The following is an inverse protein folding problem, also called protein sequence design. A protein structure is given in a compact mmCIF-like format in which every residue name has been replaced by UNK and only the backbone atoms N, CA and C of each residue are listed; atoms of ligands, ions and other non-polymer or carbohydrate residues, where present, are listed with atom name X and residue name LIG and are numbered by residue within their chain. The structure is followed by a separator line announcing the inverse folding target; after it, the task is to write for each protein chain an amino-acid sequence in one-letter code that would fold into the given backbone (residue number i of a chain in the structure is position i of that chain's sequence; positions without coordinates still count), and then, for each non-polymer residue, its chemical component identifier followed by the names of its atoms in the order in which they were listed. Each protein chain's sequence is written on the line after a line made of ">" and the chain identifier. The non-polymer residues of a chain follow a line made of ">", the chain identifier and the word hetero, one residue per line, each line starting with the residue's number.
data_IF_107154833625
#
_entry.id   IF_107154833625
#
_cell.length_a   1.000
_cell.length_b   1.000
_cell.length_c   1.000
_cell.angle_alpha   90.00
_cell.angle_beta   90.00
_cell.angle_gamma   90.00
#
_symmetry.space_group_name_H-M   'P 1'
#
loop_
_entity.id
_entity.type
_entity.pdbx_description
1 polymer ?
#
# COMPACT_ATOMS: atom_id res chain seq x y z
N UNK A 1 46.85 -4.17 41.22
CA UNK A 1 45.42 -4.56 40.82
C UNK A 1 45.11 -4.23 39.30
N UNK A 2 45.60 -4.94 38.24
CA UNK A 2 45.10 -4.18 36.80
C UNK A 2 43.63 -3.60 37.19
N UNK A 3 43.45 -2.31 36.55
CA UNK A 3 41.83 -2.05 35.72
C UNK A 3 41.32 -2.67 35.02
N UNK A 4 40.00 -2.57 35.46
CA UNK A 4 39.13 -3.32 34.52
C UNK A 4 39.15 -3.41 33.30
N UNK A 5 39.06 -4.55 32.61
CA UNK A 5 39.18 -4.58 31.08
C UNK A 5 37.62 -3.51 30.92
N UNK A 6 37.70 -2.30 29.80
CA UNK A 6 36.27 -1.92 29.58
C UNK A 6 35.70 -2.75 28.79
N UNK A 7 33.90 -2.83 29.27
CA UNK A 7 32.98 -4.09 28.82
C UNK A 7 33.52 -4.03 26.95
N UNK A 8 33.20 -5.08 26.60
CA UNK A 8 33.03 -5.40 24.99
C UNK A 8 31.95 -4.22 24.61
N UNK A 9 32.42 -3.99 23.47
CA UNK A 9 31.61 -2.88 22.94
C UNK A 9 30.40 -3.96 22.02
N UNK A 10 29.39 -3.62 22.57
CA UNK A 10 28.53 -4.14 21.60
C UNK A 10 28.39 -4.41 20.10
N UNK A 11 28.41 -4.65 19.03
CA UNK A 11 28.50 -4.67 18.07
C UNK A 11 26.88 -3.90 17.87
N UNK A 12 27.33 -2.71 16.87
CA UNK A 12 26.40 -2.38 16.83
C UNK A 12 26.15 -2.58 14.96
N UNK A 13 24.57 -3.40 15.06
CA UNK A 13 24.28 -3.51 13.75
C UNK A 13 23.81 -2.31 12.85
N UNK A 14 23.99 -2.54 11.98
CA UNK A 14 23.93 -1.63 10.54
C UNK A 14 22.40 -1.38 10.49
N UNK A 15 21.96 0.15 10.83
CA UNK A 15 21.06 0.49 10.09
C UNK A 15 20.33 1.36 9.02
N UNK A 16 18.89 1.08 8.27
CA UNK A 16 19.30 2.30 7.19
C UNK A 16 17.99 3.09 7.53
N UNK A 17 17.74 4.41 7.45
CA UNK A 17 16.61 5.34 7.14
C UNK A 17 16.30 4.98 5.55
N UNK A 18 15.08 5.43 5.34
CA UNK A 18 14.21 4.88 3.87
C UNK A 18 13.33 6.28 3.34
N UNK A 19 13.73 6.92 2.36
CA UNK A 19 12.90 7.79 2.20
C UNK A 19 12.14 7.50 0.60
N UNK A 20 11.29 8.04 0.11
CA UNK A 20 10.10 7.48 -1.17
C UNK A 20 10.21 8.78 -1.38
N UNK A 21 10.49 8.30 -3.05
CA UNK A 21 10.50 9.83 -3.96
C UNK A 21 8.56 9.81 -4.59
N UNK A 22 8.10 10.76 -5.01
CA UNK A 22 7.05 10.80 -5.91
C UNK A 22 7.15 9.70 -6.93
N UNK A 23 7.62 9.44 -7.81
CA UNK A 23 8.31 8.40 -8.44
C UNK A 23 8.39 7.44 -8.58
N UNK A 24 8.32 6.82 -7.04
CA UNK A 24 8.29 5.37 -6.80
C UNK A 24 9.59 4.62 -6.42
N UNK A 25 10.77 5.47 -6.58
CA UNK A 25 12.27 5.30 -6.13
C UNK A 25 12.33 5.53 -4.39
N UNK A 26 13.26 4.30 -4.43
CA UNK A 26 13.71 4.50 -2.51
C UNK A 26 15.28 4.95 -2.34
N UNK A 27 15.50 5.69 -1.80
CA UNK A 27 16.76 5.29 -0.90
C UNK A 27 16.97 5.16 0.38
N UNK A 28 17.95 4.88 0.43
CA UNK A 28 18.17 4.16 1.65
C UNK A 28 19.64 4.43 2.25
N UNK A 29 20.01 5.94 3.43
CA UNK A 29 20.95 6.03 4.25
C UNK A 29 21.18 5.19 5.30
N UNK A 30 22.20 4.06 4.88
CA UNK A 30 22.49 2.83 5.64
C UNK A 30 23.42 3.37 6.80
N UNK A 31 23.93 3.41 8.11
CA UNK A 31 24.85 3.53 8.59
C UNK A 31 25.62 2.29 9.30
N UNK A 32 26.55 2.16 9.21
CA UNK A 32 27.83 1.18 9.21
C UNK A 32 27.95 0.84 11.08
N UNK A 33 28.04 1.72 11.40
CA UNK A 33 28.59 1.94 13.12
C UNK A 33 27.61 3.00 13.69
N UNK A 34 27.40 3.05 14.82
CA UNK A 34 27.10 4.60 15.60
C UNK A 34 28.41 5.16 16.39
N UNK A 35 29.64 4.47 16.47
CA UNK A 35 30.74 5.06 17.08
C UNK A 35 31.05 5.93 15.38
N UNK A 36 31.31 7.20 16.22
CA UNK A 36 31.41 8.38 14.96
C UNK A 36 32.84 8.32 13.99
N UNK A 37 33.13 9.42 13.37
CA UNK A 37 33.62 8.68 11.65
C UNK A 37 35.04 8.14 12.22
N UNK A 38 35.11 6.53 12.07
CA UNK A 38 36.16 5.61 11.74
C UNK A 38 35.35 5.53 10.42
N UNK A 39 36.15 6.81 9.18
CA UNK A 39 36.35 6.16 7.86
C UNK A 39 36.43 4.56 7.90
N UNK A 40 36.01 4.09 6.85
CA UNK A 40 36.55 2.53 6.91
C UNK A 40 37.40 2.88 5.98
N UNK A 41 38.58 2.29 6.00
CA UNK A 41 39.85 1.88 5.00
C UNK A 41 39.07 0.92 4.07
N UNK A 42 37.97 1.63 3.29
CA UNK A 42 37.73 0.18 2.51
C UNK A 42 37.91 -0.15 1.27
N UNK A 43 38.84 -0.92 1.42
CA UNK A 43 39.40 -1.88 0.12
C UNK A 43 38.11 -2.73 -0.06
N UNK A 44 37.32 -2.54 0.05
CA UNK A 44 35.91 -3.21 -0.77
C UNK A 44 34.64 -2.69 -1.04
N UNK A 45 34.31 -3.20 -2.21
CA UNK A 45 33.10 -2.83 -2.76
C UNK A 45 32.04 -2.34 -2.30
N UNK A 46 31.02 -1.89 -0.87
CA UNK A 46 30.06 -2.10 -0.36
C UNK A 46 29.35 -2.25 -1.24
N UNK A 47 27.88 -2.56 -0.49
CA UNK A 47 26.60 -2.76 -1.12
C UNK A 47 25.58 -3.00 -0.31
N UNK A 48 24.21 -2.39 -0.47
CA UNK A 48 23.09 -2.81 0.19
C UNK A 48 22.47 -3.53 -1.02
N UNK A 49 22.23 -5.23 -0.40
CA UNK A 49 21.54 -6.15 -0.99
C UNK A 49 20.43 -6.48 -0.70
N UNK A 50 19.08 -6.50 -1.55
CA UNK A 50 17.93 -7.06 -1.63
C UNK A 50 17.97 -8.42 -2.32
N UNK A 51 17.52 -9.42 -1.24
CA UNK A 51 16.64 -10.86 -1.31
C UNK A 51 15.49 -10.97 -1.15
N UNK A 52 15.27 -11.59 -2.38
CA UNK A 52 13.48 -12.09 -2.42
C UNK A 52 13.62 -13.12 -1.58
N UNK A 53 12.14 -13.39 -0.67
CA UNK A 53 12.61 -14.65 0.20
C UNK A 53 11.66 -15.61 -0.58
N UNK A 54 12.69 -16.78 -0.28
CA UNK A 54 12.21 -17.74 -0.74
C UNK A 54 12.73 -18.13 -2.76
N UNK A 55 13.26 -17.18 -2.65
CA UNK A 55 14.53 -17.14 -4.10
C UNK A 55 15.20 -17.95 -3.85
N UNK A 56 15.65 -18.28 -5.02
CA UNK A 56 17.33 -19.00 -5.11
C UNK A 56 17.91 -18.12 -6.25
N UNK A 57 17.29 -17.46 -7.35
CA UNK A 57 17.88 -17.35 -8.38
C UNK A 57 18.34 -16.01 -8.77
N UNK A 58 19.00 -15.84 -9.85
CA UNK A 58 20.21 -14.48 -9.99
C UNK A 58 18.87 -13.21 -9.75
N UNK A 59 18.07 -13.45 -10.39
CA UNK A 59 16.47 -12.57 -10.10
C UNK A 59 16.35 -12.65 -9.10
N UNK A 60 16.28 -12.71 -8.24
CA UNK A 60 16.17 -12.91 -6.71
C UNK A 60 17.01 -11.85 -5.48
N UNK A 61 17.76 -11.47 -5.91
CA UNK A 61 19.12 -10.89 -5.73
C UNK A 61 19.38 -9.48 -6.01
N UNK A 62 19.23 -8.40 -6.15
CA UNK A 62 19.24 -7.01 -6.26
C UNK A 62 20.57 -6.22 -5.45
N UNK A 63 21.70 -6.24 -6.52
CA UNK A 63 22.99 -5.31 -5.44
C UNK A 63 22.90 -3.70 -5.68
N UNK A 64 22.98 -3.01 -4.99
CA UNK A 64 22.81 -1.30 -5.21
C UNK A 64 23.91 -1.14 -4.49
N UNK A 65 24.69 -0.32 -5.38
CA UNK A 65 25.86 0.28 -4.95
C UNK A 65 25.67 1.49 -3.59
N UNK A 66 26.82 1.34 -2.43
CA UNK A 66 26.89 2.32 -1.30
C UNK A 66 27.87 3.14 -1.59
N UNK A 67 27.28 4.57 -2.04
CA UNK A 67 28.15 5.48 -2.31
C UNK A 67 28.29 6.46 -0.91
N UNK A 68 29.19 7.52 -0.28
CA UNK A 68 29.30 8.32 0.42
C UNK A 68 28.43 8.74 0.32
N UNK A 69 27.77 9.88 1.18
CA UNK A 69 26.97 11.05 1.28
C UNK A 69 27.08 11.87 2.43
N UNK A 70 27.51 13.42 1.97
CA UNK A 70 28.16 14.29 3.09
C UNK A 70 29.12 13.74 3.80
N UNK A 71 29.77 14.43 4.61
CA UNK A 71 30.67 14.34 5.80
C UNK A 71 30.82 12.62 6.76
N UNK A 72 29.73 12.73 6.48
CA UNK A 72 28.97 11.41 7.98
C UNK A 72 29.09 10.97 8.30
N UNK A 73 30.28 9.90 7.08
CA UNK A 73 29.90 8.17 7.85
C UNK A 73 28.90 7.33 7.27
N UNK A 74 28.07 7.98 6.25
CA UNK A 74 26.47 7.20 5.80
C UNK A 74 26.49 7.20 4.23
N UNK A 75 26.66 6.26 4.00
CA UNK A 75 26.28 5.49 2.79
C UNK A 75 25.33 5.53 2.09
N UNK A 76 25.05 5.50 0.81
CA UNK A 76 23.59 5.79 0.49
C UNK A 76 23.32 5.07 -0.75
N UNK A 77 22.66 4.05 -0.61
CA UNK A 77 21.80 3.24 -1.75
C UNK A 77 20.79 3.91 -2.71
N UNK A 78 21.00 3.68 -3.31
CA UNK A 78 19.27 4.46 -4.38
C UNK A 78 18.65 2.81 -5.19
N UNK A 79 17.78 2.77 -5.21
CA UNK A 79 17.07 1.80 -5.98
C UNK A 79 15.70 2.67 -6.54
N UNK A 80 16.21 2.89 -8.12
CA UNK A 80 15.89 3.75 -8.94
C UNK A 80 14.09 3.99 -8.89
N UNK A 81 13.27 4.17 -9.60
CA UNK A 81 11.59 4.12 -9.57
C UNK A 81 11.75 3.21 -10.80
N UNK A 82 12.59 3.29 -11.73
CA UNK A 82 12.26 2.17 -12.67
C UNK A 82 12.72 0.84 -12.88
N UNK A 83 13.61 0.43 -12.26
CA UNK A 83 14.21 -0.70 -11.50
C UNK A 83 13.08 -1.61 -11.10
N UNK A 84 12.64 -2.69 -11.68
CA UNK A 84 11.78 -3.70 -11.35
C UNK A 84 11.93 -4.53 -10.48
N UNK A 85 11.58 -4.82 -9.48
CA UNK A 85 11.53 -5.64 -8.13
C UNK A 85 10.36 -6.42 -8.38
N UNK A 86 10.63 -8.06 -8.49
CA UNK A 86 9.20 -8.60 -8.46
C UNK A 86 8.59 -8.49 -7.28
N UNK A 87 7.66 -9.07 -7.52
CA UNK A 87 6.17 -9.31 -6.57
C UNK A 87 6.79 -9.88 -5.09
N UNK A 88 7.05 -9.92 -3.55
CA UNK A 88 7.08 -10.20 -2.70
C UNK A 88 7.75 -9.56 -2.10
N UNK A 89 8.36 -10.11 -0.62
CA UNK A 89 9.18 -9.83 0.45
C UNK A 89 10.65 -9.70 0.30
N UNK A 90 11.48 -8.50 -0.12
CA UNK A 90 12.71 -8.58 -0.25
C UNK A 90 13.63 -7.98 1.03
N UNK A 91 14.56 -9.38 1.60
CA UNK A 91 15.14 -8.90 3.31
C UNK A 91 16.22 -7.93 2.62
N UNK A 92 16.33 -6.94 3.65
CA UNK A 92 17.68 -6.28 3.67
C UNK A 92 19.16 -6.55 3.62
N UNK A 93 20.11 -6.57 3.40
CA UNK A 93 21.52 -6.87 3.76
C UNK A 93 22.61 -5.71 3.53
N UNK A 94 23.44 -5.53 4.23
CA UNK A 94 24.57 -5.44 3.63
C UNK A 94 25.84 -5.57 3.71
N UNK A 95 26.32 -5.87 2.76
CA UNK A 95 27.30 -6.74 2.27
C UNK A 95 28.62 -5.90 1.85
N UNK A 96 30.01 -6.29 2.22
CA UNK A 96 31.23 -5.70 1.87
C UNK A 96 32.20 -6.42 1.39
N UNK A 97 33.01 -6.45 0.30
CA UNK A 97 33.40 -7.60 -0.56
C UNK A 97 33.33 -8.86 -0.50
N UNK A 98 33.93 -10.32 -0.05
CA UNK A 98 33.20 -11.39 -0.15
C UNK A 98 32.64 -11.89 1.38
N UNK A 99 32.21 -10.49 2.31
CA UNK A 99 32.13 -11.20 4.00
C UNK A 99 30.54 -11.66 3.62
N UNK A 100 30.04 -12.18 4.71
CA UNK A 100 28.76 -12.54 4.98
C UNK A 100 27.84 -11.59 5.06
N UNK A 101 26.98 -11.09 4.19
CA UNK A 101 26.18 -10.05 4.41
C UNK A 101 25.01 -9.95 5.61
N UNK A 102 25.58 -8.81 6.24
CA UNK A 102 24.68 -8.88 7.55
C UNK A 102 23.56 -8.38 7.38
N UNK A 103 22.27 -8.44 7.88
CA UNK A 103 21.25 -8.02 8.02
C UNK A 103 21.21 -6.24 8.30
N UNK A 104 20.53 -5.78 8.02
CA UNK A 104 19.90 -4.53 8.05
C UNK A 104 18.92 -4.35 9.42
N UNK A 105 18.87 -3.59 9.97
CA UNK A 105 18.03 -2.99 10.89
C UNK A 105 17.31 -1.49 10.20
N UNK A 106 15.72 -1.49 10.59
CA UNK A 106 15.28 -0.16 10.03
C UNK A 106 15.80 0.61 10.81
N UNK A 107 15.88 2.33 10.23
CA UNK A 107 15.66 3.45 10.68
C UNK A 107 14.59 4.31 10.77
N UNK A 108 14.59 5.56 9.92
CA UNK A 108 13.42 6.70 10.32
C UNK A 108 12.97 6.25 8.39
N UNK A 109 11.88 6.05 8.62
CA UNK A 109 10.87 5.52 7.51
C UNK A 109 9.79 6.90 6.91
N UNK A 110 10.36 7.78 5.94
CA UNK A 110 9.61 8.77 5.25
C UNK A 110 9.01 8.20 4.12
N UNK A 111 8.14 8.15 4.33
CA UNK A 111 7.17 7.25 3.13
C UNK A 111 6.17 8.31 1.82
N UNK A 112 6.03 9.49 2.79
CA UNK A 112 4.93 10.09 2.72
C UNK A 112 4.66 10.56 1.52
N UNK A 113 5.87 10.16 0.28
CA UNK A 113 5.91 10.33 -1.41
C UNK A 113 4.52 9.61 -1.96
N UNK A 114 4.55 8.60 -0.94
CA UNK A 114 4.37 7.18 -1.71
C UNK A 114 2.60 7.25 -1.33
N UNK A 115 2.15 8.02 -0.45
CA UNK A 115 0.58 8.20 -0.25
C UNK A 115 0.04 8.77 -1.45
N UNK A 116 -1.28 8.60 -1.67
CA UNK A 116 -2.49 8.99 -2.94
C UNK A 116 -1.63 8.89 -4.63
N UNK A 117 -0.25 8.61 -4.61
CA UNK A 117 0.46 8.71 -5.64
C UNK A 117 -0.12 7.70 -6.91
N UNK A 118 -0.57 8.61 -8.04
CA UNK A 118 -0.98 8.66 -9.29
C UNK A 118 0.59 8.00 -10.19
N UNK A 119 0.06 6.92 -10.46
CA UNK A 119 1.51 5.70 -11.82
C UNK A 119 1.54 7.22 -12.90
N UNK A 120 2.37 7.53 -13.36
CA UNK A 120 2.85 8.05 -14.26
C UNK A 120 2.30 7.63 -15.49
N UNK A 121 1.24 8.35 -16.19
CA UNK A 121 1.05 8.07 -18.12
C UNK A 121 2.56 7.84 -18.76
N UNK A 122 1.91 6.57 -19.56
CA UNK A 122 2.82 6.19 -20.43
C UNK A 122 3.90 4.99 -19.64
N UNK A 123 3.68 4.44 -18.75
CA UNK A 123 3.97 2.63 -18.14
C UNK A 123 3.16 1.41 -18.31
N UNK A 124 3.90 0.76 -18.77
CA UNK A 124 3.40 -0.53 -18.81
C UNK A 124 3.28 -1.39 -17.22
N UNK A 125 3.66 -0.93 -16.36
CA UNK A 125 3.89 -1.72 -15.15
C UNK A 125 3.68 -0.24 -13.93
N UNK A 126 2.89 -0.81 -13.11
CA UNK A 126 3.14 -0.36 -11.69
C UNK A 126 3.87 -0.77 -10.66
N UNK A 127 5.23 -0.32 -10.04
CA UNK A 127 5.70 -1.19 -8.94
C UNK A 127 5.60 0.17 -7.94
N UNK A 128 5.34 -0.33 -7.07
CA UNK A 128 4.65 -0.12 -5.73
C UNK A 128 5.88 -0.88 -4.53
N UNK A 129 6.48 -0.33 -3.82
CA UNK A 129 8.19 -0.30 -2.57
C UNK A 129 7.87 0.29 -1.68
N UNK A 130 7.66 -0.78 -0.67
CA UNK A 130 7.83 -0.18 0.99
C UNK A 130 8.24 -0.79 1.83
N UNK A 131 9.61 -0.04 2.09
CA UNK A 131 10.24 -0.12 3.48
C UNK A 131 9.62 -0.61 4.82
N UNK A 132 9.43 -1.31 5.16
CA UNK A 132 8.96 -2.12 6.72
C UNK A 132 10.23 -2.58 7.98
N UNK A 133 9.53 -1.94 8.68
CA UNK A 133 10.58 -3.05 9.88
C UNK A 133 8.60 -4.51 10.41
N UNK A 134 10.08 -5.54 10.17
CA UNK A 134 9.13 -7.25 10.31
C UNK A 134 9.02 -7.11 11.76
N UNK A 135 7.84 -7.90 12.21
CA UNK A 135 7.77 -8.44 13.53
C UNK A 135 9.36 -9.01 14.23
N UNK A 136 10.34 -9.43 13.53
CA UNK A 136 11.65 -9.65 14.31
C UNK A 136 12.29 -7.92 14.17
N UNK A 137 12.13 -6.92 13.69
CA UNK A 137 13.24 -5.93 13.95
C UNK A 137 14.22 -5.68 12.79
N UNK A 138 13.90 -7.02 11.83
CA UNK A 138 14.73 -6.80 10.37
C UNK A 138 14.25 -5.52 9.82
N UNK A 139 14.49 -4.98 8.68
CA UNK A 139 14.20 -3.97 7.26
C UNK A 139 13.81 -5.06 6.20
N UNK A 140 12.68 -4.80 5.67
CA UNK A 140 12.44 -5.85 4.37
C UNK A 140 11.30 -4.65 3.52
N UNK A 141 12.03 -4.62 1.94
CA UNK A 141 11.06 -4.08 1.26
C UNK A 141 9.85 -4.95 0.97
N UNK A 142 9.04 -4.75 0.87
CA UNK A 142 7.36 -5.24 0.00
C UNK A 142 7.50 -4.63 -1.22
N UNK A 143 7.31 -5.22 -2.13
CA UNK A 143 7.14 -4.94 -3.80
C UNK A 143 5.93 -5.73 -4.49
N UNK A 144 5.53 -4.68 -4.74
CA UNK A 144 4.15 -5.46 -5.86
C UNK A 144 4.55 -4.73 -7.54
N UNK A 145 4.36 -5.33 -8.23
CA UNK A 145 4.53 -5.25 -9.39
C UNK A 145 3.87 -5.85 -10.39
N UNK A 146 2.72 -4.91 -11.06
CA UNK A 146 1.11 -5.07 -11.45
C UNK A 146 1.14 -4.33 -12.71
N UNK A 147 0.11 -4.85 -13.81
CA UNK A 147 -0.34 -4.72 -15.03
C UNK A 147 -1.46 -5.01 -15.37
N UNK A 148 -2.79 -4.97 -15.93
CA UNK A 148 -3.10 -3.65 -15.37
C UNK A 148 -3.35 -4.13 -13.67
N UNK A 149 -3.97 -2.52 -13.43
CA UNK A 149 -3.92 -2.65 -11.47
C UNK A 149 -5.67 -1.97 -10.86
N UNK A 150 -6.36 -3.00 -10.62
CA UNK A 150 -7.67 -2.25 -9.93
C UNK A 150 -7.17 -1.80 -8.21
N UNK A 151 -7.12 -0.60 -7.78
CA UNK A 151 -7.12 -0.12 -6.61
C UNK A 151 -8.51 0.16 -6.09
N UNK A 152 -8.33 -0.65 -5.14
CA UNK A 152 -9.63 -0.08 -3.99
C UNK A 152 -9.46 1.22 -3.16
N UNK A 153 -10.33 1.98 -3.22
CA UNK A 153 -10.04 2.94 -2.03
C UNK A 153 -11.24 3.06 -1.24
N UNK A 154 -12.19 4.29 -0.85
CA UNK A 154 -13.35 3.90 0.00
C UNK A 154 -13.66 2.45 -0.01
N UNK A 155 -14.04 1.74 1.20
CA UNK A 155 -15.01 0.62 1.15
C UNK A 155 -16.14 1.17 2.76
N UNK A 156 -17.18 0.56 2.09
CA UNK A 156 -18.65 0.68 3.02
C UNK A 156 -19.12 -0.55 3.21
N UNK A 157 -18.87 -0.93 4.03
CA UNK A 157 -19.75 -2.15 4.57
C UNK A 157 -20.78 -1.50 5.55
N UNK A 158 -22.02 -2.17 4.79
CA UNK A 158 -23.36 -1.68 5.67
C UNK A 158 -24.38 -1.97 4.65
N UNK A 159 -25.87 -2.41 5.48
CA UNK A 159 -27.29 -3.18 4.78
C UNK A 159 -26.92 -4.44 4.36
N UNK A 160 -25.93 -5.38 4.60
CA UNK A 160 -26.05 -6.31 4.03
C UNK A 160 -24.69 -6.61 2.90
N UNK A 161 -24.06 -5.40 2.39
CA UNK A 161 -23.58 -4.73 1.27
C UNK A 161 -22.45 -4.59 1.71
N UNK A 162 -21.28 -4.80 0.33
CA UNK A 162 -19.74 -4.12 0.44
C UNK A 162 -19.97 -2.84 -0.75
N UNK A 163 -19.68 -1.66 -0.44
CA UNK A 163 -19.77 -1.05 -1.56
C UNK A 163 -18.12 -0.66 -1.47
N UNK A 164 -17.74 -0.62 -2.72
CA UNK A 164 -16.11 -0.32 -3.29
C UNK A 164 -16.04 0.82 -3.94
N UNK A 165 -15.35 1.72 -3.54
CA UNK A 165 -15.10 2.76 -4.60
C UNK A 165 -13.13 2.89 -5.09
N UNK A 166 -13.42 2.77 -6.06
CA UNK A 166 -11.94 2.55 -6.60
C UNK A 166 -11.38 3.25 -7.74
N UNK A 167 -10.55 2.38 -8.27
CA UNK A 167 -10.05 2.89 -9.87
C UNK A 167 -9.07 1.83 -10.50
N UNK A 168 -9.45 1.88 -11.64
CA UNK A 168 -8.62 0.71 -12.86
C UNK A 168 -7.68 2.12 -13.21
N UNK A 169 -6.00 1.49 -12.95
CA UNK A 169 -5.02 1.55 -14.04
C UNK A 169 -4.52 0.48 -14.96
N UNK A 170 -4.57 1.33 -16.20
CA UNK A 170 -3.50 0.48 -17.29
C UNK A 170 -4.82 -0.54 -18.49
N UNK A 171 -5.85 0.09 -17.96
CA UNK A 171 -7.12 -0.56 -18.97
C UNK A 171 -7.94 0.69 -18.61
N UNK A 172 -8.83 0.94 -19.67
CA UNK A 172 -10.66 1.20 -19.56
C UNK A 172 -11.59 0.58 -19.47
N UNK A 173 -12.07 1.17 -18.45
CA UNK A 173 -13.86 0.45 -18.01
C UNK A 173 -14.56 0.40 -19.15
N UNK A 174 -15.11 -0.62 -19.68
CA UNK A 174 -16.85 -0.49 -20.61
C UNK A 174 -17.98 -0.87 -19.77
N UNK A 175 -18.94 -0.38 -20.61
CA UNK A 175 -19.94 -0.96 -20.36
C UNK A 175 -20.65 -2.03 -19.53
N UNK A 176 -19.76 -2.98 -20.12
CA UNK A 176 -19.75 -4.43 -19.92
C UNK A 176 -19.02 -4.84 -19.00
N UNK A 177 -18.45 -4.02 -17.64
CA UNK A 177 -17.57 -3.97 -16.63
C UNK A 177 -18.00 -4.59 -15.67
N UNK A 178 -17.43 -5.57 -15.05
CA UNK A 178 -18.29 -6.43 -13.64
C UNK A 178 -17.18 -6.54 -12.59
N UNK A 179 -17.89 -6.51 -11.28
CA UNK A 179 -16.87 -6.73 -10.45
C UNK A 179 -17.54 -8.87 -10.01
N UNK A 180 -16.59 -9.06 -10.07
CA UNK A 180 -16.40 -10.97 -9.73
C UNK A 180 -15.98 -11.27 -8.84
N UNK A 181 -16.56 -11.47 -7.54
CA UNK A 181 -16.52 -12.65 -6.34
C UNK A 181 -16.07 -13.98 -6.61
N UNK A 182 -14.53 -14.77 -6.77
CA UNK A 182 -14.33 -15.96 -6.98
C UNK A 182 -14.12 -16.60 -6.20
N UNK A 183 -15.03 -18.18 -5.90
CA UNK A 183 -14.38 -18.62 -4.38
C UNK A 183 -13.33 -18.86 -4.90
N UNK A 184 -12.81 -19.06 -3.61
CA UNK A 184 -11.09 -19.59 -3.78
C UNK A 184 -10.84 -21.16 -3.94
N UNK A 185 -11.97 -21.67 -2.69
CA UNK A 185 -11.40 -23.54 -2.89
C UNK A 185 -12.55 -24.08 -3.40
N UNK A 186 -13.18 -23.55 -4.61
CA UNK A 186 -14.01 -24.19 -5.05
C UNK A 186 -13.53 -23.84 -6.71
N UNK A 187 -12.58 -24.75 -7.00
CA UNK A 187 -12.63 -24.16 -8.66
C UNK A 187 -13.14 -24.78 -9.67
N UNK A 188 -13.90 -24.40 -10.41
CA UNK A 188 -15.20 -24.43 -11.70
C UNK A 188 -15.95 -23.47 -11.24
N UNK A 189 -16.52 -22.99 -10.37
CA UNK A 189 -18.01 -22.32 -9.08
C UNK A 189 -17.63 -21.03 -10.60
N UNK A 190 -18.74 -20.72 -11.12
CA UNK A 190 -18.75 -19.33 -11.16
C UNK A 190 -18.77 -18.30 -10.95
N UNK A 191 -18.13 -17.08 -11.04
CA UNK A 191 -18.43 -16.30 -9.80
C UNK A 191 -19.40 -15.43 -9.87
N UNK A 192 -19.75 -15.14 -8.28
CA UNK A 192 -21.07 -13.75 -8.69
C UNK A 192 -20.66 -12.45 -9.13
N UNK A 193 -20.75 -12.05 -10.09
CA UNK A 193 -21.03 -11.34 -11.29
C UNK A 193 -21.93 -9.85 -10.36
N UNK A 194 -21.71 -8.86 -10.74
CA UNK A 194 -22.18 -7.32 -10.82
C UNK A 194 -22.01 -6.90 -11.77
N UNK A 195 -22.75 -5.81 -12.09
CA UNK A 195 -22.47 -4.85 -13.20
C UNK A 195 -21.69 -3.53 -12.28
N UNK A 196 -20.52 -2.79 -12.64
CA UNK A 196 -19.88 -2.09 -12.31
C UNK A 196 -20.08 -0.50 -13.08
N UNK A 197 -21.27 0.10 -12.69
CA UNK A 197 -21.39 1.96 -14.01
C UNK A 197 -20.50 2.24 -14.07
N UNK A 198 -20.35 2.39 -15.59
CA UNK A 198 -19.22 3.44 -15.37
C UNK A 198 -19.50 4.98 -15.17
N UNK A 199 -18.43 5.43 -14.05
CA UNK A 199 -18.18 6.66 -13.31
C UNK A 199 -18.54 8.10 -14.38
N UNK A 200 -19.69 8.57 -14.38
CA UNK A 200 -20.43 9.28 -15.30
C UNK A 200 -21.80 9.80 -15.00
N UNK A 201 -22.40 9.13 -14.39
CA UNK A 201 -23.52 9.55 -13.35
C UNK A 201 -23.09 9.70 -11.66
N UNK A 202 -23.21 10.74 -11.15
CA UNK A 202 -23.29 10.48 -9.77
C UNK A 202 -24.51 10.09 -9.15
N UNK A 203 -24.50 9.04 -9.26
CA UNK A 203 -25.85 8.33 -8.41
C UNK A 203 -25.41 9.12 -6.97
N UNK A 204 -25.81 10.50 -6.43
CA UNK A 204 -26.30 10.38 -5.36
C UNK A 204 -27.58 9.91 -4.45
N UNK A 205 -27.07 9.04 -3.69
CA UNK A 205 -27.33 7.89 -3.01
C UNK A 205 -28.39 9.20 -1.67
N UNK A 206 -29.62 8.64 -1.80
CA UNK A 206 -30.48 9.38 -0.94
C UNK A 206 -29.99 10.17 0.84
N UNK A 207 -28.67 9.37 1.16
CA UNK A 207 -27.84 9.42 2.08
C UNK A 207 -26.74 10.67 2.30
N UNK A 208 -26.28 11.20 1.05
CA UNK A 208 -25.46 11.93 0.88
C UNK A 208 -25.63 13.02 1.04
N UNK A 209 -26.75 13.79 1.40
CA UNK A 209 -27.80 14.94 2.27
C UNK A 209 -27.87 14.74 3.72
N UNK A 210 -27.57 14.11 4.02
CA UNK A 210 -27.97 13.92 5.62
C UNK A 210 -26.60 14.00 6.31
N UNK A 211 -25.18 13.69 6.24
CA UNK A 211 -24.40 13.80 6.60
C UNK A 211 -23.20 15.59 6.38
N UNK A 212 -23.76 16.44 5.36
CA UNK A 212 -23.34 17.57 4.77
C UNK A 212 -24.14 18.26 6.04
N UNK A 213 -25.53 17.81 6.12
CA UNK A 213 -25.82 18.89 7.21
C UNK A 213 -25.35 18.55 8.58
N UNK A 214 -25.32 17.78 9.10
CA UNK A 214 -25.23 17.24 10.30
C UNK A 214 -23.84 17.92 10.93
N UNK A 215 -22.66 18.02 9.83
CA UNK A 215 -21.47 18.40 10.19
C UNK A 215 -21.17 20.53 10.36
N UNK A 216 -22.00 20.71 9.15
CA UNK A 216 -21.93 22.37 9.01
C UNK A 216 -22.99 22.69 10.51
N UNK A 217 -23.51 21.97 11.33
CA UNK A 217 -24.53 22.53 12.91
C UNK A 217 -23.05 22.33 13.71
N UNK A 218 -22.56 21.23 14.09
CA UNK A 218 -21.40 21.36 14.85
C UNK A 218 -20.28 22.27 15.42
N UNK A 219 -20.15 22.55 13.61
CA UNK A 219 -18.84 24.21 13.76
C UNK A 219 -19.46 25.64 14.32
N UNK A 220 -20.61 25.67 14.77
CA UNK A 220 -20.81 26.92 14.55
C UNK A 220 -21.52 27.05 16.45
N UNK A 221 -20.42 26.27 17.30
CA UNK A 221 -20.98 26.76 18.55
C UNK A 221 -19.69 26.52 19.56
N UNK A 222 -18.51 27.37 19.15
CA UNK A 222 -17.50 27.30 20.20
C UNK A 222 -16.53 28.83 19.71
N UNK A 223 -17.24 29.87 20.52
CA UNK A 223 -16.61 30.62 20.43
C UNK A 223 -15.98 30.82 22.27
N UNK A 224 -15.35 31.20 22.71
CA UNK A 224 -14.66 31.02 23.50
C UNK A 224 -12.79 31.26 24.11
N UNK A 225 -12.70 32.50 23.49
CA UNK A 225 -11.58 33.74 24.23
C UNK A 225 -10.18 32.74 24.06
N UNK A 226 -9.29 32.81 22.94
CA UNK A 226 -7.59 32.76 23.54
C UNK A 226 -7.09 33.70 22.73
N UNK A 227 -6.54 35.02 23.43
CA UNK A 227 -5.18 35.83 23.28
C UNK A 227 -4.78 35.63 21.78
N UNK A 228 -4.75 36.79 21.45
CA UNK A 228 -4.32 37.33 20.47
C UNK A 228 -2.58 36.99 20.18
N UNK A 229 -1.65 36.63 19.37
CA UNK A 229 -0.03 36.80 19.46
C UNK A 229 0.23 37.02 17.96
N UNK A 230 0.58 38.38 17.50
CA UNK A 230 0.83 38.65 16.07
C UNK A 230 2.16 38.13 15.44
N UNK A 231 1.37 37.33 14.69
CA UNK A 231 2.30 36.97 13.30
C UNK A 231 2.20 37.91 11.70
N UNK A 232 2.69 38.73 11.35
CA UNK A 232 2.91 39.47 10.38
C UNK A 232 3.05 38.56 9.05
N UNK A 233 1.49 38.44 8.73
CA UNK A 233 1.53 38.08 7.49
C UNK A 233 1.59 39.00 6.26
N UNK A 234 2.53 38.63 5.41
CA UNK A 234 2.91 39.47 4.02
C UNK A 234 2.21 38.86 3.14
N UNK A 235 1.45 39.73 3.15
CA UNK A 235 0.45 39.26 1.41
C UNK A 235 0.88 38.62 0.27
N UNK A 236 0.58 37.55 -0.21
CA UNK A 236 0.46 37.15 -1.06
C UNK A 236 -1.06 37.01 -1.87
N UNK A 237 -1.31 37.48 -2.74
CA UNK A 237 -2.73 37.99 -3.44
C UNK A 237 -2.66 36.72 -4.45
N UNK A 238 -3.84 35.96 -4.37
CA UNK A 238 -3.97 34.74 -5.38
C UNK A 238 -4.39 35.65 -6.74
N UNK A 239 -3.22 35.51 -7.69
CA UNK A 239 -3.93 35.66 -9.29
C UNK A 239 -4.64 34.64 -9.94
N UNK A 240 -5.60 34.88 -10.34
CA UNK A 240 -6.21 33.84 -11.70
C UNK A 240 -6.50 32.86 -11.45
N UNK A 241 -7.30 32.62 -11.62
CA UNK A 241 -8.21 31.69 -12.18
C UNK A 241 -7.50 31.34 -13.56
N UNK A 242 -6.83 30.04 -13.91
CA UNK A 242 -6.65 29.47 -15.27
C UNK A 242 -7.32 28.41 -15.49
N UNK A 243 -8.34 28.58 -16.56
CA UNK A 243 -8.91 27.61 -16.70
C UNK A 243 -7.67 26.47 -16.55
N UNK A 244 -7.55 25.64 -15.94
CA UNK A 244 -7.18 24.30 -15.93
C UNK A 244 -7.31 23.64 -16.96
N UNK A 245 -6.52 22.84 -18.23
CA UNK A 245 -6.29 22.26 -19.21
C UNK A 245 -7.24 20.91 -18.03
N UNK A 246 -8.04 19.87 -18.54
CA UNK A 246 -8.08 18.54 -17.95
C UNK A 246 -6.64 17.77 -18.05
N UNK A 247 -6.31 17.39 -16.83
CA UNK A 247 -5.20 16.57 -16.25
C UNK A 247 -5.21 15.74 -17.39
N UNK A 248 -4.14 15.33 -18.52
CA UNK A 248 -3.88 13.86 -19.00
C UNK A 248 -3.89 13.24 -18.31
N UNK A 249 -5.19 12.08 -18.40
CA UNK A 249 -5.29 10.80 -17.89
C UNK A 249 -5.49 10.65 -16.20
N UNK A 250 -6.54 11.30 -15.49
CA UNK A 250 -7.46 10.23 -14.20
C UNK A 250 -7.64 9.14 -14.89
N UNK A 251 -7.62 8.05 -14.38
CA UNK A 251 -7.56 6.54 -13.88
C UNK A 251 -8.80 6.43 -13.79
N UNK A 252 -9.78 6.02 -14.98
CA UNK A 252 -11.15 5.74 -14.67
C UNK A 252 -11.67 5.30 -12.98
N UNK A 253 -12.46 5.74 -12.55
CA UNK A 253 -13.06 5.40 -11.36
C UNK A 253 -14.23 4.29 -11.58
N UNK A 254 -14.47 4.12 -10.49
CA UNK A 254 -15.43 3.05 -10.47
C UNK A 254 -15.94 2.67 -8.98
N UNK A 255 -17.72 2.89 -9.05
CA UNK A 255 -18.39 2.62 -7.91
C UNK A 255 -18.81 1.49 -7.85
N UNK A 256 -19.34 0.14 -6.92
CA UNK A 256 -20.18 -0.86 -7.13
C UNK A 256 -20.24 -1.08 -5.78
N UNK A 257 -21.27 -1.76 -5.37
CA UNK A 257 -22.23 -2.55 -4.56
C UNK A 257 -22.05 -3.89 -4.99
N UNK A 258 -21.51 -4.70 -4.14
CA UNK A 258 -21.65 -6.75 -3.80
C UNK A 258 -22.73 -6.62 -2.78
N UNK A 259 -23.63 -7.45 -3.10
CA UNK A 259 -24.58 -7.87 -2.48
C UNK A 259 -23.89 -8.90 -1.70
N UNK A 260 -23.76 -8.77 -0.53
CA UNK A 260 -22.92 -10.38 0.48
C UNK A 260 -24.19 -11.43 0.20
N UNK A 261 -25.50 -11.07 0.83
CA UNK A 261 -26.23 -12.01 0.44
C UNK A 261 -26.78 -12.97 -0.72
N UNK A 262 -25.64 -12.22 -1.80
CA UNK A 262 -25.97 -13.24 -3.06
C UNK A 262 -24.58 -14.23 -2.87
N UNK A 263 -24.06 -14.12 -1.93
CA UNK A 263 -23.03 -15.37 -2.23
C UNK A 263 -23.27 -16.29 -1.96
N UNK A 264 -23.10 -17.57 -2.55
CA UNK A 264 -23.75 -18.87 -2.09
C UNK A 264 -22.63 -19.03 -0.76
N UNK A 265 -23.34 -20.47 -0.01
CA UNK A 265 -23.19 -20.47 1.56
C UNK A 265 -21.78 -21.22 1.21
N UNK A 266 -21.34 -21.96 0.01
CA UNK A 266 -21.15 -23.46 0.51
C UNK A 266 -19.37 -22.67 0.35
N UNK A 267 -18.78 -21.68 -0.59
CA UNK A 267 -17.12 -21.23 -0.08
C UNK A 267 -16.98 -20.41 1.28
N UNK A 268 -15.91 -20.44 2.12
CA UNK A 268 -15.69 -19.87 2.88
C UNK A 268 -14.93 -18.41 2.65
N UNK A 269 -14.21 -18.30 1.49
CA UNK A 269 -13.73 -16.78 0.71
C UNK A 269 -13.73 -17.24 -0.57
N UNK A 270 -14.08 -15.77 -0.59
CA UNK A 270 -14.38 -15.39 -2.11
C UNK A 270 -13.35 -14.16 -2.52
N UNK A 271 -12.65 -13.91 -3.78
CA UNK A 271 -11.28 -13.19 -4.10
C UNK A 271 -12.31 -12.52 -5.33
N UNK A 272 -12.21 -11.04 -4.86
CA UNK A 272 -12.73 -10.00 -5.46
C UNK A 272 -11.92 -9.38 -6.92
N UNK A 273 -12.29 -9.13 -8.01
CA UNK A 273 -11.37 -9.00 -9.31
C UNK A 273 -12.43 -7.62 -10.17
N UNK A 274 -12.05 -7.37 -10.66
CA UNK A 274 -12.04 -6.41 -11.82
C UNK A 274 -12.11 -6.90 -13.24
N UNK A 275 -13.28 -7.31 -13.71
CA UNK A 275 -13.35 -7.52 -15.31
C UNK A 275 -13.66 -5.94 -16.03
N UNK A 276 -12.47 -5.61 -16.62
CA UNK A 276 -12.87 -4.16 -17.52
C UNK A 276 -13.91 -3.86 -18.58
N UNK A 277 -14.09 -5.28 -19.19
CA UNK A 277 -14.94 -5.69 -20.26
C UNK A 277 -15.24 -6.95 -20.46
N UNK A 278 -16.25 -7.58 -21.05
CA UNK A 278 -16.68 -8.95 -21.30
C UNK A 278 -15.40 -9.91 -22.17
N UNK A 279 -14.94 -8.86 -22.86
CA UNK A 279 -13.49 -9.75 -23.60
C UNK A 279 -12.34 -9.87 -22.80
N UNK A 280 -12.31 -8.92 -21.70
CA UNK A 280 -10.60 -8.74 -21.20
C UNK A 280 -10.84 -9.68 -20.08
N UNK A 281 -9.82 -10.03 -19.34
CA UNK A 281 -9.36 -10.61 -18.35
C UNK A 281 -9.40 -9.94 -16.92
N UNK A 282 -10.34 -10.54 -15.73
CA UNK A 282 -10.58 -10.04 -14.73
C UNK A 282 -8.91 -9.80 -13.94
N UNK A 283 -8.90 -8.84 -12.98
CA UNK A 283 -7.63 -7.74 -12.81
C UNK A 283 -7.95 -8.05 -10.87
N UNK A 284 -6.92 -8.40 -10.38
CA UNK A 284 -7.55 -8.75 -8.89
C UNK A 284 -7.06 -7.32 -8.30
N UNK A 285 -8.38 -6.82 -7.49
CA UNK A 285 -8.53 -5.86 -6.78
C UNK A 285 -8.24 -6.08 -5.78
N UNK A 286 -7.37 -4.73 -5.50
CA UNK A 286 -6.40 -4.99 -4.16
C UNK A 286 -6.08 -3.21 -3.54
N UNK A 287 -5.16 -2.59 -3.13
CA UNK A 287 -5.23 -1.54 -2.79
C UNK A 287 -3.17 -1.64 -1.89
N UNK A 288 -2.41 -1.01 -3.01
CA UNK A 288 -1.09 -0.63 -2.64
C UNK A 288 -0.70 0.68 -3.16
N UNK A 289 -1.39 1.43 -3.12
CA UNK A 289 -1.06 2.57 -3.94
C UNK A 289 -1.06 3.55 -2.30
N UNK A 290 -0.62 3.10 -1.82
CA UNK A 290 -0.55 4.14 0.22
C UNK A 290 0.83 3.13 0.81
N UNK A 291 1.43 3.49 1.94
CA UNK A 291 2.55 3.28 2.55
C UNK A 291 2.23 1.94 3.45
N UNK A 292 0.94 1.47 3.68
CA UNK A 292 0.91 0.22 4.73
C UNK A 292 0.98 -0.93 3.83
N UNK A 293 2.51 -1.67 3.92
CA UNK A 293 2.98 -2.84 3.91
C UNK A 293 2.22 -3.93 4.45
N UNK A 294 1.43 -4.21 5.45
CA UNK A 294 0.55 -5.59 5.94
C UNK A 294 -0.70 -5.07 6.26
N UNK A 295 -1.43 -4.86 5.45
CA UNK A 295 -2.98 -4.39 5.41
C UNK A 295 -3.87 -5.36 6.39
N UNK A 296 -4.01 -6.90 6.55
CA UNK A 296 -4.12 -7.73 7.04
C UNK A 296 -4.57 -7.78 8.51
N UNK A 297 -3.02 -7.20 8.77
CA UNK A 297 -2.98 -7.06 10.44
C UNK A 297 -4.09 -5.56 11.02
N UNK A 298 -3.62 -4.25 9.88
CA UNK A 298 -4.42 -3.30 10.23
C UNK A 298 -5.65 -2.83 10.47
N UNK A 299 -6.19 -3.52 8.98
CA UNK A 299 -7.48 -3.16 8.53
C UNK A 299 -8.59 -4.22 8.47
N UNK A 300 -9.39 -3.78 9.52
CA UNK A 300 -10.88 -4.86 10.10
C UNK A 300 -12.05 -3.90 9.74
N UNK A 301 -12.98 -4.83 9.15
CA UNK A 301 -14.20 -4.80 8.92
C UNK A 301 -15.27 -5.14 9.68
N UNK A 302 -16.41 -4.45 9.74
CA UNK A 302 -17.50 -5.55 10.57
C UNK A 302 -18.16 -6.08 10.07
N UNK A 303 -18.39 -7.30 10.53
CA UNK A 303 -19.21 -8.56 9.77
C UNK A 303 -20.63 -8.14 9.47
N UNK A 304 -20.90 -8.51 8.61
CA UNK A 304 -22.35 -8.49 8.19
C UNK A 304 -22.94 -10.00 7.98
N UNK A 305 -24.37 -9.99 8.97
CA UNK A 305 -25.13 -11.01 9.22
C UNK A 305 -25.87 -10.78 7.20
N UNK A 306 -25.72 -11.93 6.88
CA UNK A 306 -26.47 -11.70 5.85
C UNK A 306 -27.63 -13.49 5.47
N UNK A 307 -28.40 -13.61 4.50
CA UNK A 307 -29.29 -14.72 4.32
C UNK A 307 -28.56 -14.57 2.85
N UNK A 308 -27.70 -16.21 2.38
CA UNK A 308 -27.54 -16.83 1.47
C UNK A 308 -28.86 -17.33 0.28
N UNK A 309 -28.44 -17.05 -0.68
CA UNK A 309 -29.84 -18.05 -1.75
C UNK A 309 -30.19 -18.93 -1.15
N UNK A 310 -29.47 -19.55 -0.49
CA UNK A 310 -30.22 -21.07 -0.34
C UNK A 310 -30.88 -21.17 1.02
N UNK A 311 -31.02 -19.30 1.42
CA UNK A 311 -31.56 -19.06 2.77
C UNK A 311 -30.60 -19.51 4.44
N UNK A 312 -29.54 -19.74 4.24
CA UNK A 312 -28.14 -20.22 5.21
C UNK A 312 -28.31 -18.80 5.92
N UNK A 313 -28.08 -18.34 6.66
CA UNK A 313 -27.49 -17.33 7.67
C UNK A 313 -26.08 -17.71 7.82
N UNK A 314 -24.79 -16.33 7.81
CA UNK A 314 -23.61 -16.39 7.14
C UNK A 314 -23.34 -14.93 8.08
N UNK A 315 -22.22 -15.06 8.72
CA UNK A 315 -21.46 -13.54 8.93
C UNK A 315 -20.72 -13.43 7.70
N UNK A 316 -20.29 -12.29 7.18
CA UNK A 316 -19.52 -12.34 5.73
C UNK A 316 -18.82 -10.59 6.01
N UNK A 317 -17.71 -10.52 5.70
CA UNK A 317 -16.88 -9.76 6.14
C UNK A 317 -15.60 -9.36 5.18
N UNK A 318 -15.30 -7.96 4.24
CA UNK A 318 -14.01 -7.63 3.71
C UNK A 318 -12.95 -7.75 4.55
N UNK A 319 -12.24 -8.28 3.78
CA UNK A 319 -10.54 -8.52 4.35
C UNK A 319 -9.68 -8.11 3.61
N UNK A 320 -8.29 -7.69 3.60
CA UNK A 320 -7.28 -7.89 2.97
C UNK A 320 -6.23 -9.00 3.09
N UNK A 321 -5.61 -9.61 1.86
CA UNK A 321 -5.34 -10.73 1.67
C UNK A 321 -3.24 -10.35 2.40
N UNK A 322 -2.83 -11.35 2.59
CA UNK A 322 -1.19 -11.12 2.58
C UNK A 322 -0.65 -10.20 1.79
N UNK A 323 -1.02 -10.12 0.39
CA UNK A 323 -0.76 -9.77 -0.21
C UNK A 323 -1.25 -8.08 -1.02
N UNK A 324 -2.17 -8.01 0.35
CA UNK A 324 -2.90 -6.68 -0.16
C UNK A 324 -4.29 -6.89 -0.74
N UNK A 325 -4.35 -7.78 -1.11
CA UNK A 325 -5.63 -7.79 -2.38
C UNK A 325 -6.76 -8.05 -1.44
N UNK A 326 -8.03 -7.76 -1.90
CA UNK A 326 -9.70 -7.29 -1.31
C UNK A 326 -9.84 -8.79 -1.40
N UNK A 327 -10.45 -9.37 -0.26
CA UNK A 327 -11.32 -10.47 -0.12
C UNK A 327 -12.41 -10.47 0.61
N UNK A 328 -13.65 -11.25 0.73
CA UNK A 328 -14.67 -11.33 1.14
C UNK A 328 -14.14 -12.72 2.18
N UNK A 329 -14.73 -12.85 3.45
CA UNK A 329 -14.58 -14.03 4.33
C UNK A 329 -16.38 -13.96 4.84
N UNK A 330 -16.65 -15.63 4.51
CA UNK A 330 -18.03 -15.65 5.04
C UNK A 330 -17.72 -17.32 6.01
N UNK A 331 -17.90 -16.93 7.32
CA UNK A 331 -18.25 -17.87 8.66
C UNK A 331 -19.90 -18.25 8.86
N UNK A 332 -19.90 -18.95 9.85
CA UNK A 332 -20.84 -19.09 10.64
C UNK A 332 -21.35 -17.89 11.99
N UNK A 333 -22.41 -17.78 11.60
CA UNK A 333 -22.45 -16.47 12.81
C UNK A 333 -22.19 -16.76 14.26
N UNK A 334 -21.09 -16.40 15.47
CA UNK A 334 -20.74 -16.96 16.75
C UNK A 334 -22.37 -17.28 17.63
N UNK A 335 -22.85 -18.21 18.08
CA UNK A 335 -24.15 -18.51 19.11
C UNK A 335 -24.20 -16.88 19.90
N UNK A 336 -24.97 -16.36 20.10
CA UNK A 336 -25.25 -15.44 20.90
C UNK A 336 -25.69 -15.88 22.35
#
# INVERSE_FOLDING_TARGET
>A
PAPPLPPAAVPVRPRADCTADTAGGLTFDVRLSEAGPAAPCATGDPAMLLRLRGGEGPADTVRLPLAPVGDEGTLRAVLPSIMSLPEGRWDAYVADGDEEPVRLLPGVHDLRSLVDRVPRAGRTWLGVRIPYATKYGNLTVRSWLRWPHAEAGQLYVLDGGLVVRGRLYGAGLSTTARLEAHPRDAAGTPPVSVPVPCDGEEHAGPDDARHSHQQHSRERHVEGQHRQVPYSERQFAPQGRGQGQPEPHAAPGFTVRLPLGALPSGPVVWDLWLRPSAEEEPVRLARILDDVPDKKQIFGYPPQLVTAPDGTVREVRPYYTLDNDLSVQASWPEPV
#
